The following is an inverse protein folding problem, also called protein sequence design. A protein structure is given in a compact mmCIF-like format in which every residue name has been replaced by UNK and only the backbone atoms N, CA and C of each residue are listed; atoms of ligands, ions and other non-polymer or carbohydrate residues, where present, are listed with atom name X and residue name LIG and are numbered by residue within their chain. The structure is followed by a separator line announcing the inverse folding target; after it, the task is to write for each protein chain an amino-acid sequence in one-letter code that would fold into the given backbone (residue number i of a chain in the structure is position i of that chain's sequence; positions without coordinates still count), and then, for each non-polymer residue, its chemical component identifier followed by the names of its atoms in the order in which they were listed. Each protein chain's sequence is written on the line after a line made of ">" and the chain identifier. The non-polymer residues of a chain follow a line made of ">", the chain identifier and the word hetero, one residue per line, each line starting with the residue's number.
data_IF_823785800104
#
_entry.id   IF_823785800104
#
_cell.length_a   1.000
_cell.length_b   1.000
_cell.length_c   1.000
_cell.angle_alpha   90.00
_cell.angle_beta   90.00
_cell.angle_gamma   90.00
#
_symmetry.space_group_name_H-M   'P 1'
#
loop_
_entity.id
_entity.type
_entity.pdbx_description
1 polymer ?
#
# COMPACT_ATOMS: atom_id res chain seq x y z
N UNK A 1 4.46 -6.33 -12.35
CA UNK A 1 3.08 -7.06 -12.62
C UNK A 1 2.92 -7.76 -11.19
N UNK A 2 3.89 -8.49 -10.12
CA UNK A 2 4.09 -9.50 -9.55
C UNK A 2 3.42 -8.82 -8.04
N UNK A 3 3.65 -7.56 -7.56
CA UNK A 3 2.76 -6.67 -6.60
C UNK A 3 1.19 -7.08 -7.28
N UNK A 4 0.76 -6.31 -7.97
CA UNK A 4 -1.29 -6.39 -8.05
C UNK A 4 -1.61 -7.77 -8.38
N UNK A 5 -0.69 -8.97 -8.35
CA UNK A 5 -1.07 -10.36 -8.61
C UNK A 5 -1.11 -10.65 -6.99
N UNK A 6 -0.31 -10.29 -6.38
CA UNK A 6 -0.18 -10.77 -4.75
C UNK A 6 -1.40 -9.48 -3.96
N UNK A 7 -1.50 -8.30 -4.28
CA UNK A 7 -2.17 -8.02 -3.51
C UNK A 7 -3.92 -8.40 -3.73
N UNK A 8 -3.95 -8.46 -5.43
CA UNK A 8 -5.33 -8.74 -5.73
C UNK A 8 -5.98 -10.38 -4.42
N UNK A 9 -4.93 -10.91 -4.71
CA UNK A 9 -5.23 -12.45 -3.99
C UNK A 9 -5.66 -12.44 -2.59
N UNK A 10 -4.33 -11.18 -1.68
CA UNK A 10 -4.70 -11.18 -0.52
C UNK A 10 -5.59 -10.06 -0.14
N UNK A 11 -5.63 -9.33 -0.91
CA UNK A 11 -7.00 -8.29 -0.50
C UNK A 11 -7.67 -7.51 -1.54
N UNK A 12 -8.62 -8.58 -1.81
CA UNK A 12 -9.59 -9.25 -3.28
C UNK A 12 -10.79 -7.88 -3.12
N UNK A 13 -10.79 -6.98 -2.23
CA UNK A 13 -11.57 -6.09 -2.26
C UNK A 13 -10.95 -4.95 -3.64
N UNK A 14 -9.14 -4.96 -3.65
CA UNK A 14 -8.71 -3.60 -4.82
C UNK A 14 -9.16 -4.64 -6.19
N UNK A 15 -9.63 -3.60 -7.15
CA UNK A 15 -9.62 -3.77 -8.57
C UNK A 15 -8.64 -3.98 -9.28
N UNK A 16 -8.07 -4.21 -10.50
CA UNK A 16 -7.34 -4.15 -11.64
C UNK A 16 -6.86 -2.67 -11.41
N UNK A 17 -7.71 -2.03 -11.76
CA UNK A 17 -8.27 -0.41 -12.05
C UNK A 17 -7.62 0.15 -10.68
N UNK A 18 -8.10 0.55 -9.11
CA UNK A 18 -7.51 0.70 -7.82
C UNK A 18 -6.18 0.24 -7.71
N UNK A 19 -5.50 -0.88 -8.21
CA UNK A 19 -4.14 -1.68 -7.93
C UNK A 19 -3.41 -0.49 -8.96
N UNK A 20 -4.17 0.13 -10.45
CA UNK A 20 -2.98 0.63 -11.11
C UNK A 20 -3.41 1.97 -10.95
N UNK A 21 -4.11 2.74 -10.29
CA UNK A 21 -3.92 4.18 -9.41
C UNK A 21 -2.95 4.51 -8.76
N UNK A 22 -2.83 3.05 -7.56
CA UNK A 22 -2.36 3.47 -6.58
C UNK A 22 -0.54 2.85 -7.17
N UNK A 23 -0.55 2.69 -8.12
CA UNK A 23 0.82 2.19 -8.88
C UNK A 23 1.64 3.23 -8.90
N UNK A 24 2.27 4.22 -7.82
CA UNK A 24 3.16 5.21 -8.02
C UNK A 24 2.54 6.24 -7.56
N UNK A 25 1.24 5.82 -6.85
CA UNK A 25 0.81 7.37 -6.05
C UNK A 25 0.55 6.79 -4.60
N UNK A 26 1.49 6.87 -3.72
CA UNK A 26 0.85 6.65 -2.26
C UNK A 26 -0.51 7.28 -1.64
N UNK A 27 -0.50 8.80 -2.04
CA UNK A 27 -1.75 9.49 -1.77
C UNK A 27 -3.10 8.89 -2.30
N UNK A 28 -2.86 8.44 -3.42
CA UNK A 28 -4.36 7.50 -3.95
C UNK A 28 -4.54 6.19 -3.83
N UNK A 29 -3.27 5.56 -2.92
CA UNK A 29 -3.39 4.37 -2.18
C UNK A 29 -3.98 4.47 -0.77
N UNK A 30 -3.41 5.65 -0.01
CA UNK A 30 -3.77 5.79 1.23
C UNK A 30 -5.72 5.80 1.16
N UNK A 31 -5.77 6.77 0.40
CA UNK A 31 -7.71 7.04 0.15
C UNK A 31 -8.13 5.77 -0.15
N UNK A 32 -8.02 4.85 -1.36
CA UNK A 32 -8.35 3.88 -1.60
C UNK A 32 -8.34 2.83 -0.37
N UNK A 33 -7.51 2.63 0.02
CA UNK A 33 -7.28 1.65 1.19
C UNK A 33 -8.32 2.82 2.45
N UNK A 34 -8.38 3.06 2.58
CA UNK A 34 -9.65 4.18 4.01
C UNK A 34 -10.89 3.52 3.40
N UNK A 35 -11.04 3.87 2.45
CA UNK A 35 -12.45 3.81 2.10
C UNK A 35 -12.83 2.29 2.14
N UNK A 36 -11.89 1.35 2.06
CA UNK A 36 -11.91 -0.47 1.36
C UNK A 36 -11.98 -0.75 2.71
N UNK A 37 -10.63 -0.20 3.50
CA UNK A 37 -9.75 -1.19 4.48
C UNK A 37 -9.49 -0.18 5.68
N UNK A 38 -10.54 0.75 6.09
CA UNK A 38 -9.68 1.45 7.62
C UNK A 38 -9.41 1.25 8.74
N UNK A 39 -9.60 -0.26 8.70
CA UNK A 39 -9.22 -0.80 10.14
C UNK A 39 -7.60 -1.54 9.72
N UNK A 40 -7.26 -1.81 8.48
CA UNK A 40 -6.23 -2.38 8.10
C UNK A 40 -5.16 -1.01 6.87
N UNK A 41 -5.48 -0.03 7.82
CA UNK A 41 -4.87 0.76 6.70
C UNK A 41 -3.02 0.97 7.04
N UNK A 42 -2.68 0.83 7.79
CA UNK A 42 -1.73 0.60 7.86
C UNK A 42 -0.89 -0.16 8.17
N UNK A 43 -1.77 -1.70 8.24
CA UNK A 43 -0.87 -3.04 7.85
C UNK A 43 -0.98 -3.12 5.59
N UNK A 44 -1.89 -2.40 5.33
CA UNK A 44 -1.99 -2.26 3.74
C UNK A 44 -0.73 -1.09 3.33
N UNK A 45 -0.40 0.08 4.11
CA UNK A 45 0.68 0.77 4.32
C UNK A 45 2.05 -0.01 3.93
N UNK A 46 2.28 -0.83 5.13
CA UNK A 46 3.74 -1.49 5.39
C UNK A 46 3.97 -2.43 4.53
N UNK A 47 2.54 -2.95 3.68
CA UNK A 47 2.86 -3.87 2.71
C UNK A 47 3.46 -3.69 1.64
N UNK A 48 2.90 -2.40 1.02
CA UNK A 48 2.87 -2.13 -0.14
C UNK A 48 4.16 -0.78 -0.28
N UNK A 49 5.09 -0.46 1.08
CA UNK A 49 6.10 -0.01 1.08
C UNK A 49 7.26 -0.54 0.47
N UNK A 50 7.68 -1.71 0.50
CA UNK A 50 8.50 -2.06 -0.40
C UNK A 50 8.56 -2.32 -1.72
N UNK A 51 7.08 -1.86 -2.10
CA UNK A 51 6.71 -1.87 -3.82
C UNK A 51 7.08 -0.29 -4.52
N UNK A 52 7.06 0.61 -3.17
CA UNK A 52 6.60 1.73 -3.58
C UNK A 52 8.06 2.64 -3.46
N UNK A 53 9.39 2.26 -3.90
CA UNK A 53 10.64 2.66 -3.39
C UNK A 53 10.83 3.02 -4.99
N UNK A 54 10.92 4.28 -5.11
CA UNK A 54 12.03 4.68 -5.41
C UNK A 54 13.36 5.15 -4.51
N UNK A 55 14.20 4.87 -4.50
CA UNK A 55 15.66 4.62 -3.98
C UNK A 55 15.81 6.02 -2.95
N UNK A 56 15.43 6.23 -1.32
CA UNK A 56 15.36 6.75 -0.45
C UNK A 56 14.70 7.15 0.38
N UNK A 57 15.27 7.33 1.51
CA UNK A 57 14.40 7.46 3.39
C UNK A 57 14.06 5.64 3.42
N UNK A 58 15.16 5.30 4.76
CA UNK A 58 15.44 6.02 6.09
C UNK A 58 14.42 7.06 6.87
N UNK A 59 13.40 6.41 7.52
CA UNK A 59 12.94 7.43 8.29
C UNK A 59 11.59 6.22 8.86
N UNK A 60 11.96 5.96 10.26
CA UNK A 60 11.45 5.54 10.61
C UNK A 60 11.14 4.03 12.07
N UNK A 61 12.90 4.46 12.73
CA UNK A 61 12.42 4.09 13.89
C UNK A 61 11.03 4.17 15.16
N UNK A 62 10.44 2.79 15.35
CA UNK A 62 9.59 3.28 15.95
C UNK A 62 9.62 3.33 17.41
N UNK A 63 10.02 4.29 17.85
CA UNK A 63 9.50 4.00 19.33
C UNK A 63 10.29 3.45 20.41
N UNK A 64 11.50 3.09 20.68
CA UNK A 64 12.38 2.73 21.88
C UNK A 64 12.02 3.70 22.61
N UNK A 65 11.70 3.30 23.75
CA UNK A 65 11.13 4.12 25.36
C UNK A 65 12.63 4.57 25.98
#
# INVERSE_FOLDING_TARGET
>A
MQFKGTLKQQYGNFTDDDLKQIEGNDDTFVGKVQERYGDKKDELLKWVEPWHKPAAAETATQKTR
#
